data_IF_350097988851
#
_entry.id   IF_350097988851
#
_cell.length_a   1.000
_cell.length_b   1.000
_cell.length_c   1.000
_cell.angle_alpha   90.00
_cell.angle_beta   90.00
_cell.angle_gamma   90.00
#
_symmetry.space_group_name_H-M   'P 1'
#
loop_
_entity.id
_entity.type
_entity.pdbx_description
1 polymer ?
#
# COMPACT_ATOMS: atom_id res chain seq x y z
N UNK A 1 6.85 16.21 12.46
CA UNK A 1 8.02 16.65 12.79
C UNK A 1 8.03 17.90 13.71
N UNK A 2 8.58 18.13 14.46
CA UNK A 2 8.21 19.60 15.31
C UNK A 2 9.15 20.59 14.94
N UNK A 3 8.45 21.72 14.26
CA UNK A 3 9.49 22.71 13.71
C UNK A 3 9.41 24.16 14.50
N UNK A 4 8.89 23.86 16.05
CA UNK A 4 9.03 24.80 16.93
C UNK A 4 10.55 25.25 17.43
N UNK A 5 11.22 24.19 17.53
CA UNK A 5 12.50 24.17 18.15
C UNK A 5 13.53 25.14 16.79
N UNK A 6 13.17 24.60 15.70
CA UNK A 6 14.20 25.28 14.97
C UNK A 6 13.71 26.67 14.91
N UNK A 7 12.33 27.52 14.50
CA UNK A 7 12.40 28.68 14.35
C UNK A 7 12.52 29.88 15.73
N UNK A 8 12.57 28.40 17.11
CA UNK A 8 12.97 29.34 18.67
C UNK A 8 14.36 29.73 18.40
N UNK A 9 15.07 28.82 17.57
CA UNK A 9 16.41 29.09 17.56
C UNK A 9 16.94 30.14 16.50
N UNK A 10 15.95 30.37 15.47
CA UNK A 10 16.22 31.57 14.93
C UNK A 10 15.94 32.83 15.49
N UNK A 11 14.83 32.49 16.35
CA UNK A 11 14.57 33.95 17.00
C UNK A 11 15.18 34.32 18.37
N UNK A 12 16.04 32.97 18.97
CA UNK A 12 16.91 33.71 19.49
C UNK A 12 18.05 34.15 19.18
N UNK A 13 18.79 33.91 17.81
CA UNK A 13 20.40 34.28 17.32
C UNK A 13 19.48 35.73 16.41
N UNK A 14 18.48 35.73 16.43
CA UNK A 14 17.99 37.48 16.15
C UNK A 14 18.03 38.33 17.42
N UNK A 15 17.45 37.89 18.34
CA UNK A 15 17.66 38.83 19.74
C UNK A 15 19.03 38.92 19.99
N UNK A 16 19.69 37.97 20.12
CA UNK A 16 21.50 38.17 20.34
C UNK A 16 21.98 38.93 19.37
N UNK A 17 22.04 38.99 18.24
CA UNK A 17 22.63 39.68 17.23
C UNK A 17 21.81 41.10 17.04
N UNK A 18 20.62 41.27 17.62
CA UNK A 18 19.95 42.20 18.12
C UNK A 18 20.37 43.23 19.33
N UNK A 19 20.77 42.50 20.31
CA UNK A 19 21.31 43.44 21.77
C UNK A 19 22.67 43.81 21.08
N UNK A 20 23.45 43.40 20.23
CA UNK A 20 24.33 44.04 19.92
C UNK A 20 24.43 45.45 19.10
N UNK A 21 23.00 45.72 18.27
CA UNK A 21 22.90 46.81 17.61
C UNK A 21 22.32 48.03 18.01
N UNK A 22 21.65 47.66 19.70
CA UNK A 22 21.43 48.95 20.55
C UNK A 22 19.98 48.92 20.48
N UNK A 23 19.47 49.37 21.37
CA UNK A 23 17.79 49.60 21.69
C UNK A 23 16.95 49.66 20.48
N UNK A 24 17.80 50.31 19.51
CA UNK A 24 16.30 50.48 18.06
C UNK A 24 16.40 49.47 17.51
N UNK A 25 17.87 48.33 17.76
CA UNK A 25 17.50 47.17 16.78
C UNK A 25 17.01 45.87 17.39
N UNK A 26 16.80 46.11 19.15
CA UNK A 26 16.15 45.17 20.07
C UNK A 26 14.84 45.26 20.01
N UNK A 27 14.38 46.86 19.75
CA UNK A 27 12.76 47.14 19.64
C UNK A 27 12.29 46.88 17.91
N UNK A 28 13.17 46.75 17.22
CA UNK A 28 12.75 46.48 16.09
C UNK A 28 12.79 44.88 16.00
N UNK A 29 13.94 44.06 16.38
CA UNK A 29 13.61 42.76 16.66
C UNK A 29 12.11 42.22 17.15
N UNK A 30 11.97 42.99 18.18
CA UNK A 30 10.67 42.28 19.50
C UNK A 30 9.56 42.69 18.19
N UNK A 31 9.30 43.59 17.45
CA UNK A 31 8.19 43.04 16.36
C UNK A 31 8.40 42.52 15.10
N UNK A 32 9.22 42.34 14.77
CA UNK A 32 9.56 41.56 13.95
C UNK A 32 9.44 39.93 14.17
N UNK A 33 9.53 39.52 15.66
CA UNK A 33 9.89 38.18 16.01
C UNK A 33 8.53 37.52 15.10
N UNK A 34 7.09 37.92 16.01
CA UNK A 34 5.90 37.44 15.99
C UNK A 34 5.28 37.30 14.51
N UNK A 35 5.18 38.28 13.42
CA UNK A 35 5.34 38.07 12.03
C UNK A 35 6.32 37.25 11.22
N UNK A 36 7.91 37.16 11.80
CA UNK A 36 8.52 35.98 11.34
C UNK A 36 8.33 34.63 11.65
N UNK A 37 7.35 34.23 12.29
CA UNK A 37 7.20 33.02 13.28
C UNK A 37 6.60 32.30 12.14
N UNK A 38 5.47 32.99 11.41
CA UNK A 38 4.69 32.30 10.12
C UNK A 38 5.78 32.19 9.21
N UNK A 39 6.33 32.97 8.58
CA UNK A 39 7.24 33.37 7.48
C UNK A 39 8.46 32.06 7.63
N UNK A 40 9.08 31.24 8.57
CA UNK A 40 9.79 31.09 8.91
C UNK A 40 9.82 29.85 8.75
N UNK A 41 8.48 29.37 9.25
CA UNK A 41 7.57 27.84 9.28
C UNK A 41 7.01 27.11 8.02
N UNK A 42 6.88 28.07 7.22
CA UNK A 42 6.41 27.88 5.68
C UNK A 42 7.66 27.88 4.91
N UNK A 43 8.82 28.88 4.89
CA UNK A 43 10.11 28.36 4.26
C UNK A 43 10.07 27.10 4.53
N UNK A 44 10.51 26.94 5.76
CA UNK A 44 10.80 25.14 6.19
C UNK A 44 9.76 24.27 5.47
N UNK A 45 9.01 24.22 5.52
CA UNK A 45 7.94 23.90 4.91
C UNK A 45 8.15 23.35 2.87
N UNK A 46 8.43 24.39 2.70
CA UNK A 46 8.82 24.89 0.85
C UNK A 46 9.76 23.93 0.97
N UNK A 47 11.29 24.14 1.46
CA UNK A 47 12.37 23.62 1.99
C UNK A 47 12.69 21.89 1.73
N UNK A 48 11.78 21.51 3.26
CA UNK A 48 11.47 20.30 3.22
C UNK A 48 10.57 19.29 1.87
N UNK A 49 9.85 20.30 1.43
CA UNK A 49 9.00 19.52 0.06
C UNK A 49 9.87 19.33 -0.91
N UNK A 50 10.65 20.19 -1.24
CA UNK A 50 11.43 19.94 -2.26
C UNK A 50 13.06 19.16 -2.04
N UNK A 51 13.41 19.19 -0.80
CA UNK A 51 13.87 17.84 -0.58
C UNK A 51 13.57 16.68 -0.67
N UNK A 52 12.35 16.76 -0.26
CA UNK A 52 11.15 15.35 -0.93
C UNK A 52 11.56 14.54 -1.98
N UNK A 53 11.08 15.71 -3.32
CA UNK A 53 10.84 15.75 -4.29
C UNK A 53 12.67 15.28 -5.35
N UNK A 54 13.48 15.73 -4.53
CA UNK A 54 15.00 15.63 -4.80
C UNK A 54 15.37 14.00 -4.43
N UNK A 55 14.81 13.61 -2.79
CA UNK A 55 15.01 12.35 -2.92
C UNK A 55 14.10 11.45 -3.36
N UNK A 56 12.83 11.95 -3.84
CA UNK A 56 12.34 10.45 -4.88
C UNK A 56 12.36 10.79 -5.90
N UNK A 57 12.97 12.07 -6.82
CA UNK A 57 14.23 11.16 -8.02
C UNK A 57 15.02 10.52 -7.87
N UNK A 58 15.82 10.42 -7.14
CA UNK A 58 17.06 9.30 -6.46
C UNK A 58 16.72 7.80 -5.77
N UNK A 59 15.53 7.61 -5.87
CA UNK A 59 15.08 7.05 -4.72
C UNK A 59 14.55 5.65 -5.35
N UNK A 60 14.10 6.00 -6.85
CA UNK A 60 13.11 4.84 -7.44
C UNK A 60 13.63 3.31 -7.55
N UNK A 61 12.58 2.61 -7.62
CA UNK A 61 10.61 2.97 -7.33
C UNK A 61 10.44 3.47 -6.39
N UNK A 62 10.97 3.92 -5.20
CA UNK A 62 10.39 4.02 -4.15
C UNK A 62 10.22 5.25 -3.96
N UNK A 63 9.55 6.40 -3.05
CA UNK A 63 9.06 7.60 -3.24
C UNK A 63 9.16 8.35 -1.86
N UNK A 64 9.48 9.70 -1.69
CA UNK A 64 9.61 10.37 -0.28
C UNK A 64 8.17 11.38 -0.29
N UNK A 65 7.15 11.05 0.58
CA UNK A 65 6.69 12.38 0.27
C UNK A 65 6.62 13.14 2.08
N UNK A 66 6.12 14.28 1.65
CA UNK A 66 5.79 14.96 2.81
C UNK A 66 4.30 15.00 3.17
N UNK A 67 3.94 14.68 4.57
CA UNK A 67 2.28 15.02 4.87
C UNK A 67 2.43 16.08 6.10
N UNK A 68 0.87 16.49 5.75
CA UNK A 68 0.73 17.28 7.38
C UNK A 68 0.04 16.62 8.41
N UNK A 69 0.58 16.47 9.75
CA UNK A 69 -0.57 15.93 10.47
C UNK A 69 -0.48 16.86 11.72
N UNK A 70 -1.79 17.73 11.38
CA UNK A 70 -2.40 18.89 11.72
C UNK A 70 -1.51 20.06 11.01
N UNK A 71 -0.09 20.52 12.07
CA UNK A 71 0.76 21.34 11.77
C UNK A 71 2.33 20.80 11.83
N UNK A 72 2.51 20.22 11.79
CA UNK A 72 3.89 19.24 11.67
C UNK A 72 3.67 18.12 10.71
N UNK A 73 4.90 18.63 9.36
CA UNK A 73 5.57 17.80 8.85
C UNK A 73 5.94 16.63 8.83
N UNK A 74 5.34 15.47 8.34
CA UNK A 74 5.68 14.08 8.51
C UNK A 74 6.11 13.62 6.94
N UNK A 75 7.58 12.82 7.07
CA UNK A 75 7.74 12.25 5.99
C UNK A 75 6.79 10.40 5.82
N UNK A 76 6.32 10.40 4.57
CA UNK A 76 5.66 9.21 4.37
C UNK A 76 6.82 8.49 3.25
N UNK A 77 7.30 7.54 3.38
CA UNK A 77 8.16 6.43 2.97
C UNK A 77 7.63 5.48 1.63
N UNK A 78 7.41 5.78 0.34
CA UNK A 78 6.75 4.49 -0.33
C UNK A 78 7.95 3.80 -0.62
N UNK A 79 7.98 2.27 -0.27
CA UNK A 79 9.44 1.61 -0.49
C UNK A 79 8.18 0.92 -1.56
N UNK A 80 9.47 0.70 -2.88
CA UNK A 80 8.74 -0.26 -3.69
C UNK A 80 8.11 -1.59 -3.06
N UNK A 81 6.86 -2.16 -3.28
CA UNK A 81 6.48 -3.69 -2.93
C UNK A 81 7.79 -4.60 -3.10
N UNK A 82 8.25 -5.24 -2.53
CA UNK A 82 9.28 -6.50 -2.44
C UNK A 82 7.84 -7.18 -3.46
N UNK A 83 9.09 -7.17 -5.15
CA UNK A 83 8.23 -7.80 -6.25
C UNK A 83 7.97 -9.38 -5.23
N UNK A 84 6.74 -9.63 -5.36
CA UNK A 84 6.11 -10.60 -5.53
C UNK A 84 6.63 -11.15 -6.90
N UNK A 85 7.39 -12.24 -7.57
CA UNK A 85 7.74 -12.79 -8.32
C UNK A 85 6.57 -12.47 -9.03
N UNK A 86 7.08 -11.70 -9.84
CA UNK A 86 6.31 -11.03 -11.51
C UNK A 86 5.66 -12.02 -11.96
N UNK A 87 4.73 -12.78 -11.72
CA UNK A 87 4.32 -14.04 -12.37
C UNK A 87 4.04 -13.44 -14.41
N UNK A 88 5.51 -14.06 -14.72
CA UNK A 88 5.37 -13.88 -16.17
C UNK A 88 4.20 -13.78 -16.87
N UNK A 89 4.03 -12.51 -17.78
CA UNK A 89 3.23 -12.29 -18.40
C UNK A 89 4.08 -14.03 -19.72
N UNK A 90 3.14 -14.64 -19.25
CA UNK A 90 3.68 -15.97 -19.97
C UNK A 90 4.69 -16.13 -21.17
N UNK A 91 5.53 -16.89 -20.15
CA UNK A 91 6.92 -16.99 -20.13
C UNK A 91 8.14 -18.01 -19.39
N UNK A 92 8.28 -19.05 -18.91
CA UNK A 92 9.17 -20.15 -18.48
C UNK A 92 8.33 -20.20 -16.92
N UNK A 93 7.90 -21.48 -16.61
CA UNK A 93 8.12 -22.75 -15.68
C UNK A 93 8.92 -22.27 -14.28
N UNK A 94 8.29 -22.78 -13.30
CA UNK A 94 9.29 -23.87 -11.97
C UNK A 94 9.56 -23.43 -11.22
N UNK A 95 8.91 -23.58 -10.15
CA UNK A 95 9.73 -24.61 -9.12
C UNK A 95 8.79 -25.24 -7.88
N UNK A 96 8.89 -26.30 -7.68
CA UNK A 96 7.97 -27.28 -6.72
C UNK A 96 9.06 -27.87 -6.19
N UNK A 97 9.20 -28.03 -4.20
CA UNK A 97 8.61 -29.51 -3.90
C UNK A 97 7.29 -29.30 -2.76
N UNK A 98 6.09 -30.16 -3.19
CA UNK A 98 6.33 -32.09 -3.19
C UNK A 98 6.21 -32.43 -1.37
N UNK A 99 5.15 -32.57 -1.34
CA UNK A 99 4.77 -34.19 -0.45
C UNK A 99 3.17 -34.49 -0.67
N UNK A 100 3.00 -35.33 -1.07
CA UNK A 100 1.66 -36.46 -0.98
C UNK A 100 -0.10 -35.75 -1.11
N UNK A 101 -0.69 -36.86 -1.72
CA UNK A 101 -2.21 -37.05 -2.26
C UNK A 101 -2.80 -35.73 -2.61
N UNK A 102 -3.17 -35.56 -4.29
CA UNK A 102 -4.30 -35.29 -4.58
C UNK A 102 -4.60 -33.64 -4.33
N UNK A 103 -3.69 -33.08 -3.90
CA UNK A 103 -3.78 -31.15 -3.96
C UNK A 103 -4.19 -30.42 -4.94
N UNK A 104 -5.13 -29.74 -4.40
CA UNK A 104 -6.27 -28.76 -5.68
C UNK A 104 -5.29 -27.54 -6.07
N UNK A 105 -4.85 -27.39 -6.91
CA UNK A 105 -4.22 -25.91 -7.65
C UNK A 105 -5.57 -24.73 -7.27
N UNK A 106 -4.86 -23.82 -6.06
CA UNK A 106 -5.56 -22.83 -6.45
C UNK A 106 -5.05 -21.37 -7.32
N UNK A 107 -6.56 -21.19 -8.41
CA UNK A 107 -6.45 -20.25 -9.15
C UNK A 107 -7.83 -19.04 -9.10
N UNK A 108 -7.74 -18.11 -8.94
CA UNK A 108 -7.84 -16.61 -9.12
C UNK A 108 -8.36 -16.67 -9.97
N UNK A 109 -10.14 -16.67 -11.05
CA UNK A 109 -10.42 -16.33 -12.33
C UNK A 109 -11.21 -14.96 -12.28
N UNK A 110 -10.71 -14.12 -13.14
CA UNK A 110 -12.00 -12.92 -13.24
C UNK A 110 -12.61 -13.40 -14.78
N UNK A 111 -14.13 -12.98 -14.44
CA UNK A 111 -14.85 -13.31 -15.61
C UNK A 111 -15.61 -12.02 -15.75
N UNK A 112 -15.51 -11.78 -17.12
CA UNK A 112 -16.42 -10.95 -17.66
C UNK A 112 -17.84 -11.09 -17.37
N UNK A 113 -18.62 -9.94 -16.51
CA UNK A 113 -19.71 -9.90 -16.08
C UNK A 113 -20.41 -10.64 -16.93
N UNK A 114 -20.61 -10.27 -18.55
CA UNK A 114 -21.73 -11.10 -19.50
C UNK A 114 -21.81 -12.79 -18.98
N UNK A 115 -20.80 -13.37 -18.44
CA UNK A 115 -20.19 -14.84 -18.99
C UNK A 115 -20.83 -15.34 -17.05
N UNK A 116 -21.13 -14.69 -16.26
CA UNK A 116 -21.66 -15.05 -14.92
C UNK A 116 -23.26 -15.36 -14.89
N UNK A 117 -24.05 -15.14 -15.62
CA UNK A 117 -25.32 -15.57 -15.91
C UNK A 117 -25.43 -16.97 -16.34
N UNK A 118 -24.68 -17.12 -17.82
CA UNK A 118 -24.25 -17.98 -18.58
C UNK A 118 -23.91 -19.61 -17.34
N UNK A 119 -22.39 -19.27 -16.76
CA UNK A 119 -21.77 -19.65 -15.95
C UNK A 119 -22.99 -20.43 -14.91
N UNK A 120 -23.96 -19.55 -14.03
CA UNK A 120 -24.82 -19.96 -12.96
C UNK A 120 -26.02 -20.69 -13.16
N UNK A 121 -26.55 -20.57 -14.59
CA UNK A 121 -27.60 -21.13 -15.43
C UNK A 121 -26.74 -22.71 -15.54
N UNK A 122 -25.40 -22.87 -16.06
CA UNK A 122 -25.39 -23.90 -16.98
C UNK A 122 -24.82 -25.29 -15.21
N UNK A 123 -23.99 -24.31 -14.30
CA UNK A 123 -24.29 -25.14 -13.25
C UNK A 123 -25.48 -25.41 -12.69
N UNK A 124 -26.09 -24.60 -12.10
CA UNK A 124 -27.38 -25.34 -11.79
C UNK A 124 -28.32 -26.03 -12.65
N UNK A 125 -27.89 -26.53 -14.12
CA UNK A 125 -28.59 -26.82 -15.14
C UNK A 125 -27.96 -28.26 -14.86
N UNK A 126 -26.93 -28.96 -13.68
CA UNK A 126 -26.45 -29.86 -13.92
C UNK A 126 -25.78 -30.21 -12.65
N UNK A 127 -27.16 -29.26 -11.88
CA UNK A 127 -27.10 -29.48 -10.17
C UNK A 127 -25.88 -29.54 -9.59
N UNK A 128 -24.89 -29.20 -10.03
CA UNK A 128 -23.42 -28.91 -9.31
C UNK A 128 -23.00 -27.58 -9.00
N UNK A 129 -22.10 -27.40 -8.02
CA UNK A 129 -21.33 -25.56 -7.78
C UNK A 129 -21.20 -25.26 -9.22
N UNK A 130 -20.97 -24.12 -9.16
CA UNK A 130 -20.59 -23.20 -10.56
C UNK A 130 -18.73 -23.56 -10.45
N UNK A 131 -18.02 -23.79 -8.98
CA UNK A 131 -16.73 -24.64 -8.76
C UNK A 131 -16.44 -25.78 -9.78
N UNK A 132 -17.10 -26.72 -9.20
CA UNK A 132 -17.25 -27.86 -9.87
C UNK A 132 -17.69 -28.09 -11.26
N UNK A 133 -18.53 -27.03 -11.84
CA UNK A 133 -18.80 -27.12 -13.23
C UNK A 133 -17.73 -26.36 -14.09
N UNK A 134 -17.23 -25.57 -13.59
CA UNK A 134 -15.42 -24.89 -13.99
C UNK A 134 -14.24 -25.48 -14.33
N UNK A 135 -14.28 -26.76 -13.05
CA UNK A 135 -13.36 -27.67 -13.40
C UNK A 135 -13.64 -28.59 -14.19
N UNK A 136 -15.01 -29.29 -14.12
CA UNK A 136 -15.24 -30.40 -15.02
C UNK A 136 -15.08 -29.53 -16.30
N UNK A 137 -15.70 -28.49 -16.88
CA UNK A 137 -15.98 -27.66 -18.35
C UNK A 137 -14.24 -27.86 -18.92
N UNK A 138 -13.36 -27.40 -18.00
CA UNK A 138 -12.01 -27.72 -18.17
C UNK A 138 -11.48 -28.51 -18.30
N UNK A 139 -11.93 -29.83 -17.47
CA UNK A 139 -11.10 -31.26 -17.65
C UNK A 139 -11.49 -31.49 -19.23
N UNK A 140 -13.24 -31.49 -19.51
CA UNK A 140 -13.45 -32.15 -20.87
C UNK A 140 -12.79 -31.67 -21.66
N UNK A 141 -12.28 -30.30 -21.59
CA UNK A 141 -11.60 -29.48 -22.84
C UNK A 141 -10.16 -30.02 -23.07
N UNK A 142 -9.63 -30.44 -21.53
CA UNK A 142 -8.30 -30.85 -21.49
C UNK A 142 -8.18 -32.32 -22.28
N UNK A 143 -9.32 -33.28 -22.08
CA UNK A 143 -9.32 -34.84 -22.21
C UNK A 143 -8.54 -35.08 -20.98
N UNK A 144 -9.06 -34.54 -20.00
CA UNK A 144 -8.84 -35.42 -18.68
C UNK A 144 -9.55 -36.45 -18.06
N UNK A 145 -8.96 -37.16 -17.33
CA UNK A 145 -9.99 -38.43 -16.71
C UNK A 145 -11.02 -37.76 -15.86
N UNK A 146 -11.75 -37.57 -15.75
CA UNK A 146 -12.67 -36.98 -14.48
C UNK A 146 -12.39 -37.70 -13.28
N UNK A 147 -11.49 -36.87 -12.74
CA UNK A 147 -10.89 -37.38 -11.18
C UNK A 147 -12.06 -37.74 -10.60
N UNK A 148 -12.94 -39.20 -9.95
CA UNK A 148 -13.70 -38.82 -8.87
C UNK A 148 -13.19 -38.35 -7.47
N UNK A 149 -13.96 -37.49 -7.25
CA UNK A 149 -13.74 -36.77 -5.92
C UNK A 149 -14.12 -37.87 -4.90
N UNK A 150 -13.11 -38.52 -4.31
CA UNK A 150 -13.88 -39.08 -2.82
C UNK A 150 -14.32 -38.50 -1.83
N UNK A 151 -15.88 -38.46 -2.14
CA UNK A 151 -16.30 -38.01 -1.18
C UNK A 151 -16.36 -38.53 0.37
N UNK A 152 -15.36 -37.55 1.39
CA UNK A 152 -14.49 -38.22 2.30
C UNK A 152 -15.00 -37.45 3.52
N UNK A 153 -15.89 -37.50 4.38
CA UNK A 153 -16.42 -37.02 5.45
C UNK A 153 -17.06 -36.04 5.94
N UNK A 154 -18.10 -37.04 6.59
CA UNK A 154 -18.40 -37.09 7.89
C UNK A 154 -19.56 -36.04 8.54
N UNK A 155 -20.69 -36.45 8.32
CA UNK A 155 -21.33 -35.58 9.12
C UNK A 155 -21.79 -35.91 10.82
N UNK A 156 -21.36 -35.32 11.99
CA UNK A 156 -21.76 -35.85 13.05
C UNK A 156 -23.12 -34.80 13.13
N UNK A 157 -23.80 -35.99 13.37
CA UNK A 157 -25.47 -34.91 14.17
C UNK A 157 -25.10 -35.63 15.64
N UNK A 158 -25.43 -34.60 16.33
CA UNK A 158 -26.00 -34.20 17.69
C UNK A 158 -25.47 -33.06 18.45
N UNK A 159 -26.60 -32.24 19.14
CA UNK A 159 -26.70 -31.86 19.76
C UNK A 159 -28.16 -32.40 20.94
N UNK A 160 -27.12 -32.48 22.11
CA UNK A 160 -28.71 -33.28 23.28
C UNK A 160 -27.99 -31.98 24.08
N UNK A 161 -29.24 -31.38 25.01
CA UNK A 161 -29.81 -30.58 26.06
C UNK A 161 -28.92 -30.79 26.97
#
# INVERSE_FOLDING_TARGET
>A
MDLQPYVDAVRHELAVAAAAGGADAEALAQRLTAPLDSALRLALLEALSEAAEQITRELAPGAVHVRLAGRDPEFAVELPEPAEPAVPSASSRADVPDDDSGGTWRVTLRLPESLRAGVESAARGEGISVNAWLVRSASARLGAPAGRTRSGGKSFSGWVR
#
